data_IF_090967780655
#
_entry.id   IF_090967780655
#
_cell.length_a   1.000
_cell.length_b   1.000
_cell.length_c   1.000
_cell.angle_alpha   90.00
_cell.angle_beta   90.00
_cell.angle_gamma   90.00
#
_symmetry.space_group_name_H-M   'P 1'
#
loop_
_entity.id
_entity.type
_entity.pdbx_description
1 polymer ?
#
# COMPACT_ATOMS: atom_id res chain seq x y z
N UNK A 1 9.18 21.25 11.10
CA UNK A 1 9.66 19.93 11.77
C UNK A 1 11.13 20.21 11.50
N UNK A 2 12.12 19.49 12.55
CA UNK A 2 13.17 20.10 11.99
C UNK A 2 14.06 18.36 11.50
N UNK A 3 14.20 17.87 10.50
CA UNK A 3 14.86 17.06 9.97
C UNK A 3 15.52 16.38 10.67
N UNK A 4 15.12 15.24 11.33
CA UNK A 4 15.77 14.13 12.07
C UNK A 4 17.06 14.19 11.38
N UNK A 5 18.20 14.21 11.84
CA UNK A 5 19.43 13.40 11.26
C UNK A 5 19.54 12.49 11.61
N UNK A 6 18.62 11.19 10.68
CA UNK A 6 18.85 9.79 10.67
C UNK A 6 18.44 9.58 9.32
N UNK A 7 18.52 7.83 9.22
CA UNK A 7 17.91 7.32 8.20
C UNK A 7 16.40 7.09 8.13
N UNK A 8 15.67 7.35 6.81
CA UNK A 8 14.36 7.26 7.35
C UNK A 8 14.13 6.10 7.30
N UNK A 9 13.04 5.70 8.62
CA UNK A 9 12.31 4.06 8.68
C UNK A 9 11.34 4.14 7.94
N UNK A 10 10.55 3.52 6.98
CA UNK A 10 9.60 3.18 6.13
C UNK A 10 9.26 2.03 6.70
N UNK A 11 8.06 1.95 7.04
CA UNK A 11 7.19 0.86 6.90
C UNK A 11 6.25 0.42 5.87
N UNK A 12 6.60 -0.59 5.50
CA UNK A 12 5.67 -1.16 4.06
C UNK A 12 4.54 -2.13 4.80
N UNK A 13 3.30 -2.50 4.64
CA UNK A 13 1.96 -3.01 4.40
C UNK A 13 1.79 -3.59 3.40
N UNK A 14 2.02 -4.95 2.75
CA UNK A 14 2.07 -5.18 1.52
C UNK A 14 1.87 -6.21 1.46
N UNK A 15 1.30 -7.39 0.23
CA UNK A 15 1.88 -8.60 0.19
C UNK A 15 3.33 -9.22 -0.62
N UNK A 16 3.79 -10.29 -0.35
CA UNK A 16 5.14 -11.00 -0.53
C UNK A 16 5.02 -11.19 -2.02
N UNK A 17 5.43 -11.24 -3.47
CA UNK A 17 5.92 -11.03 -4.29
C UNK A 17 6.73 -11.78 -4.28
N UNK A 18 6.68 -13.56 -4.99
CA UNK A 18 7.88 -14.90 -4.74
C UNK A 18 8.75 -13.88 -5.98
N UNK A 19 8.23 -13.88 -6.94
CA UNK A 19 9.02 -13.67 -8.75
C UNK A 19 9.83 -12.26 -8.04
N UNK A 20 9.67 -11.54 -7.00
CA UNK A 20 10.01 -9.85 -6.48
C UNK A 20 10.19 -8.90 -7.33
N UNK A 21 9.22 -8.99 -8.29
CA UNK A 21 8.67 -7.99 -9.47
C UNK A 21 8.21 -7.34 -8.86
N UNK A 22 6.83 -7.10 -7.85
CA UNK A 22 6.40 -6.35 -6.72
C UNK A 22 6.22 -6.49 -5.49
N UNK A 23 5.25 -5.60 -4.56
CA UNK A 23 5.05 -6.27 -3.79
C UNK A 23 6.06 -5.37 -2.27
N UNK A 24 6.60 -6.20 -1.24
CA UNK A 24 7.19 -5.93 -0.09
C UNK A 24 8.77 -5.84 -1.04
N UNK A 25 8.77 -6.62 -1.62
CA UNK A 25 10.17 -6.99 -2.38
C UNK A 25 10.96 -5.65 -3.55
N UNK A 26 9.82 -5.28 -3.85
CA UNK A 26 10.12 -4.39 -4.91
C UNK A 26 10.47 -3.24 -3.90
N UNK A 27 9.08 -2.85 -3.24
CA UNK A 27 9.53 -1.89 -2.22
C UNK A 27 10.49 -1.95 -1.13
N UNK A 28 11.32 -2.72 -0.69
CA UNK A 28 12.37 -2.94 -0.08
C UNK A 28 13.52 -2.27 -0.43
N UNK A 29 13.37 -2.63 -2.14
CA UNK A 29 14.37 -2.42 -2.67
C UNK A 29 14.64 -0.75 -3.44
N UNK A 30 13.32 -0.56 -3.36
CA UNK A 30 13.17 0.75 -3.53
C UNK A 30 13.96 2.31 -2.57
N UNK A 31 13.18 1.86 -1.19
CA UNK A 31 13.33 2.28 0.25
C UNK A 31 15.26 2.46 0.00
N UNK A 32 15.47 1.10 -0.14
CA UNK A 32 17.14 0.40 0.37
C UNK A 32 17.54 1.68 -0.49
N UNK A 33 17.52 1.53 -1.68
CA UNK A 33 18.30 2.13 -3.23
C UNK A 33 17.80 3.59 -2.83
N UNK A 34 17.40 4.11 -2.33
CA UNK A 34 17.27 5.65 -2.00
C UNK A 34 17.54 5.92 -0.37
N UNK A 35 17.84 5.31 0.26
CA UNK A 35 19.08 5.46 1.51
C UNK A 35 18.10 5.13 2.86
N UNK A 36 16.70 4.72 2.76
CA UNK A 36 16.00 4.26 3.93
C UNK A 36 16.19 3.29 4.55
N UNK A 37 15.59 2.93 5.48
CA UNK A 37 15.33 1.57 6.31
C UNK A 37 14.11 1.40 6.52
N UNK A 38 14.03 0.12 5.52
CA UNK A 38 12.38 -0.86 4.90
C UNK A 38 11.93 -1.67 6.21
N UNK A 39 10.78 -1.31 6.80
CA UNK A 39 10.49 -2.41 7.53
C UNK A 39 9.21 -2.90 6.72
N UNK A 40 8.44 -4.30 7.03
CA UNK A 40 7.39 -4.87 6.35
C UNK A 40 6.12 -5.16 7.77
N UNK A 41 5.53 -4.82 6.99
CA UNK A 41 4.18 -6.05 7.54
C UNK A 41 3.54 -7.13 6.76
N UNK A 42 3.81 -8.01 6.36
CA UNK A 42 3.04 -8.80 5.50
C UNK A 42 1.44 -9.13 5.45
N UNK A 43 1.16 -8.83 4.45
CA UNK A 43 -0.68 -8.87 4.36
C UNK A 43 -1.02 -10.45 3.85
N UNK A 44 -0.05 -10.53 2.97
CA UNK A 44 -0.23 -12.18 2.26
C UNK A 44 1.18 -12.35 1.53
N UNK A 45 1.09 -14.14 1.67
CA UNK A 45 2.45 -14.43 0.36
C UNK A 45 1.73 -14.94 -0.68
N UNK A 46 2.57 -14.85 -2.08
CA UNK A 46 1.75 -15.16 -3.48
C UNK A 46 2.94 -16.05 -3.72
N UNK A 47 2.64 -16.56 -4.39
CA UNK A 47 3.00 -17.96 -5.19
C UNK A 47 3.04 -17.00 -6.69
N UNK A 48 3.75 -16.35 -6.99
CA UNK A 48 4.06 -15.28 -8.26
C UNK A 48 5.28 -15.31 -9.04
N UNK A 49 4.95 -15.13 -10.55
CA UNK A 49 6.06 -14.75 -11.31
C UNK A 49 5.74 -14.61 -12.33
N UNK A 50 6.52 -14.26 -13.65
CA UNK A 50 6.05 -13.34 -14.62
C UNK A 50 4.64 -13.38 -15.96
N UNK A 51 4.17 -15.18 -15.09
CA UNK A 51 3.30 -15.43 -16.14
C UNK A 51 2.11 -14.80 -15.10
N UNK A 52 1.96 -14.65 -14.00
CA UNK A 52 1.11 -14.84 -12.89
C UNK A 52 0.82 -15.51 -11.62
N UNK A 53 -0.46 -14.92 -10.98
CA UNK A 53 -0.31 -15.38 -9.66
C UNK A 53 -0.93 -16.28 -9.74
N UNK A 54 -0.06 -18.14 -8.88
CA UNK A 54 -0.59 -19.14 -9.06
C UNK A 54 -1.34 -19.45 -7.68
N UNK A 55 -0.92 -18.60 -6.11
CA UNK A 55 -1.80 -18.86 -5.04
C UNK A 55 -1.43 -17.80 -4.44
N UNK A 56 -2.31 -17.63 -3.78
CA UNK A 56 -2.27 -16.58 -2.45
C UNK A 56 -2.40 -16.95 -1.31
N UNK A 57 -1.79 -16.57 0.20
CA UNK A 57 -2.05 -17.25 1.35
C UNK A 57 -2.22 -16.18 2.05
N UNK A 58 -3.41 -15.81 2.33
CA UNK A 58 -3.52 -14.46 3.60
C UNK A 58 -3.02 -14.58 4.56
N UNK A 59 -1.91 -13.35 5.23
CA UNK A 59 -1.49 -13.50 6.45
C UNK A 59 -2.71 -13.37 7.65
N UNK A 60 -2.78 -14.02 8.48
CA UNK A 60 -3.98 -13.83 9.68
C UNK A 60 -3.38 -12.38 10.54
N UNK A 61 -4.78 -11.64 10.02
CA UNK A 61 -5.35 -10.39 11.03
C UNK A 61 -4.51 -9.54 12.24
N UNK A 62 -3.91 -10.64 13.19
CA UNK A 62 -3.51 -10.70 14.31
C UNK A 62 -2.15 -10.66 14.51
N UNK A 63 -1.36 -11.41 13.13
CA UNK A 63 -0.23 -11.55 12.47
C UNK A 63 0.06 -10.23 12.18
N UNK A 64 -0.33 -9.70 11.15
CA UNK A 64 -0.70 -8.37 10.76
C UNK A 64 0.15 -7.15 11.63
N UNK A 65 -1.11 -7.35 12.44
CA UNK A 65 -1.20 -6.32 13.58
C UNK A 65 0.23 -6.40 14.47
N UNK A 66 0.66 -7.77 14.40
CA UNK A 66 1.38 -7.84 15.43
C UNK A 66 3.23 -7.58 14.93
N UNK A 67 3.45 -7.57 13.41
CA UNK A 67 4.02 -7.50 12.72
C UNK A 67 4.43 -6.00 12.84
N UNK A 68 3.26 -4.91 12.34
CA UNK A 68 3.21 -3.65 12.67
C UNK A 68 3.72 -3.26 13.64
N UNK A 69 3.19 -3.56 15.26
CA UNK A 69 3.24 -3.24 16.14
C UNK A 69 4.75 -3.33 16.70
N UNK A 70 5.06 -4.67 16.59
CA UNK A 70 6.82 -4.72 16.43
C UNK A 70 7.16 -3.71 16.11
N UNK A 71 7.43 -3.92 14.92
CA UNK A 71 8.62 -2.16 14.44
C UNK A 71 8.17 -0.56 14.86
N UNK A 72 6.53 -0.41 14.91
CA UNK A 72 6.41 0.67 15.31
C UNK A 72 7.17 0.78 16.75
N UNK A 73 6.92 0.11 18.02
CA UNK A 73 7.19 0.36 19.32
C UNK A 73 8.44 0.47 19.62
N UNK A 74 9.24 -0.62 18.70
CA UNK A 74 10.63 -0.72 18.82
C UNK A 74 11.42 0.76 18.01
N UNK A 75 10.73 -0.14 16.79
CA UNK A 75 12.24 1.12 15.75
C UNK A 75 11.85 2.67 15.34
N UNK A 76 9.75 2.54 15.55
CA UNK A 76 9.56 3.75 14.99
C UNK A 76 9.20 4.05 13.91
N UNK A 77 8.48 4.95 12.95
CA UNK A 77 8.24 4.59 11.84
C UNK A 77 7.73 6.43 11.63
N UNK A 78 8.90 6.94 10.33
CA UNK A 78 8.93 7.71 9.86
C UNK A 78 7.85 8.06 8.63
N UNK A 79 7.62 6.90 7.84
CA UNK A 79 6.75 7.16 6.90
C UNK A 79 5.92 5.80 6.86
N UNK A 80 4.89 5.75 5.48
CA UNK A 80 4.10 4.24 5.77
C UNK A 80 4.13 4.14 4.05
N UNK A 81 3.92 2.98 3.75
CA UNK A 81 3.97 2.65 2.44
C UNK A 81 2.90 1.58 2.29
N UNK A 82 1.33 1.33 1.88
CA UNK A 82 0.50 0.91 2.07
C UNK A 82 0.39 0.74 0.05
N UNK A 83 0.34 -1.05 0.21
CA UNK A 83 0.17 -2.08 -0.98
C UNK A 83 -1.36 -2.61 -0.89
N UNK A 84 -0.84 -3.81 -1.66
CA UNK A 84 -2.11 -5.11 -1.87
C UNK A 84 -2.16 -5.67 -0.09
N UNK A 85 -3.57 -5.70 -0.09
CA UNK A 85 -4.20 -5.77 1.41
C UNK A 85 -4.81 -6.73 1.42
N UNK A 86 -5.76 -7.06 0.60
CA UNK A 86 -6.47 -8.45 0.44
C UNK A 86 -7.81 -8.56 1.26
N UNK A 87 -7.79 -8.34 2.21
CA UNK A 87 -9.53 -8.09 2.81
C UNK A 87 -9.90 -6.69 3.62
N UNK A 88 -11.10 -6.54 3.93
CA UNK A 88 -11.53 -5.66 4.82
C UNK A 88 -10.73 -5.86 5.93
N UNK A 89 -10.81 -6.92 6.83
CA UNK A 89 -10.48 -7.21 8.25
C UNK A 89 -9.12 -6.50 8.16
N UNK A 90 -8.43 -6.74 6.88
CA UNK A 90 -6.88 -6.34 7.11
C UNK A 90 -6.73 -4.63 7.33
N UNK A 91 -7.98 -4.05 6.08
CA UNK A 91 -8.02 -2.67 6.18
C UNK A 91 -8.15 -1.85 6.98
N UNK A 92 -9.49 -2.72 7.82
CA UNK A 92 -9.45 -1.95 9.28
C UNK A 92 -9.12 -2.13 10.50
N UNK A 93 -7.92 -3.17 10.47
CA UNK A 93 -7.06 -3.56 11.59
C UNK A 93 -5.55 -2.46 11.06
N UNK A 94 -5.35 -2.28 9.96
CA UNK A 94 -4.27 -1.61 9.49
C UNK A 94 -4.14 -0.07 9.78
N UNK A 95 -5.71 -0.06 9.27
CA UNK A 95 -6.45 2.01 9.35
C UNK A 95 -6.22 2.27 10.86
N UNK A 96 -6.63 0.82 11.99
CA UNK A 96 -6.74 1.64 13.57
C UNK A 96 -5.27 1.67 14.25
N UNK A 97 -4.21 1.00 13.31
CA UNK A 97 -3.05 0.88 14.13
C UNK A 97 -2.29 2.28 13.37
N UNK A 98 -2.69 3.29 12.19
CA UNK A 98 -2.04 3.59 11.40
C UNK A 98 -2.57 5.51 11.97
N UNK A 99 -4.12 5.03 12.56
CA UNK A 99 -4.96 6.48 12.94
C UNK A 99 -3.74 7.23 13.98
N UNK A 100 -3.07 6.79 15.28
CA UNK A 100 -2.39 7.88 15.91
C UNK A 100 -0.72 7.82 15.78
N UNK A 101 -0.79 7.51 14.33
CA UNK A 101 0.79 7.76 14.03
C UNK A 101 0.96 8.98 13.75
N UNK A 102 0.57 9.89 13.47
CA UNK A 102 0.43 10.84 12.13
C UNK A 102 1.63 11.19 11.61
N UNK A 103 2.06 10.18 11.11
CA UNK A 103 3.24 10.33 9.42
C UNK A 103 2.47 10.14 8.63
N UNK A 104 3.33 11.01 7.65
CA UNK A 104 2.85 10.43 5.62
C UNK A 104 2.43 8.93 5.59
N UNK A 105 1.74 9.01 4.82
CA UNK A 105 1.09 7.31 4.17
C UNK A 105 1.02 7.54 2.94
N UNK A 106 1.89 7.14 1.95
CA UNK A 106 0.95 6.57 0.49
C UNK A 106 0.20 5.34 0.77
N UNK A 107 -0.64 5.39 -0.20
CA UNK A 107 -2.00 4.31 -0.11
C UNK A 107 -1.98 4.27 -1.76
N UNK A 108 -1.08 3.06 -2.12
CA UNK A 108 -1.58 2.10 -3.42
C UNK A 108 -2.22 1.33 -3.36
N UNK A 109 -4.00 1.48 -4.20
CA UNK A 109 -4.89 0.57 -3.70
C UNK A 109 -5.09 -0.51 -4.65
N UNK A 110 -3.77 -1.33 -4.39
CA UNK A 110 -3.46 -2.48 -5.77
C UNK A 110 -5.04 -3.66 -5.25
N UNK A 111 -6.18 -3.85 -6.15
CA UNK A 111 -6.76 -4.48 -6.81
C UNK A 111 -6.80 -5.95 -7.72
N UNK A 112 -5.98 -5.63 -8.42
CA UNK A 112 -5.40 -6.50 -9.62
C UNK A 112 -4.13 -6.76 -9.89
N UNK A 113 -3.48 -7.98 -10.12
CA UNK A 113 -2.11 -8.14 -10.03
C UNK A 113 -2.22 -7.38 -11.95
N UNK A 114 -0.83 -7.36 -12.19
CA UNK A 114 -0.27 -7.03 -13.68
C UNK A 114 -0.67 -8.15 -14.43
N UNK A 115 -0.72 -9.55 -14.12
CA UNK A 115 -1.38 -10.60 -14.63
C UNK A 115 -2.82 -10.69 -14.91
N UNK A 116 -3.74 -9.78 -14.30
CA UNK A 116 -5.32 -9.86 -14.45
C UNK A 116 -5.64 -10.72 -12.98
N UNK A 117 -4.99 -11.05 -12.07
CA UNK A 117 -5.27 -11.82 -10.95
C UNK A 117 -5.93 -11.02 -9.93
N UNK A 118 -7.11 -11.10 -9.31
CA UNK A 118 -8.06 -10.22 -8.57
C UNK A 118 -7.34 -10.61 -7.31
N UNK A 119 -6.71 -9.43 -6.70
CA UNK A 119 -6.20 -8.81 -5.27
C UNK A 119 -6.69 -9.10 -4.10
N UNK A 120 -7.58 -8.35 -4.28
CA UNK A 120 -8.57 -7.37 -3.57
C UNK A 120 -10.53 -7.72 -3.80
N UNK A 121 -10.74 -8.08 -2.64
CA UNK A 121 -12.35 -8.29 -2.96
C UNK A 121 -12.94 -7.15 -3.00
N UNK A 122 -14.82 -7.14 -3.30
CA UNK A 122 -15.60 -5.87 -2.81
C UNK A 122 -15.49 -5.11 -1.96
N UNK A 123 -15.61 -6.04 -0.80
CA UNK A 123 -15.52 -5.65 0.48
C UNK A 123 -14.06 -5.04 1.14
N UNK A 124 -13.16 -5.13 0.62
CA UNK A 124 -11.90 -5.16 1.00
C UNK A 124 -12.00 -3.18 0.44
N UNK A 125 -12.46 -3.70 -1.28
CA UNK A 125 -12.47 -2.19 -1.96
C UNK A 125 -13.68 -1.05 -1.35
N UNK A 126 -14.29 -1.48 -0.47
CA UNK A 126 -15.89 -0.87 0.04
C UNK A 126 -14.49 -0.22 1.53
N UNK A 127 -13.83 -0.96 1.90
CA UNK A 127 -13.09 -0.43 3.45
C UNK A 127 -12.31 0.27 2.52
N UNK A 128 -11.51 0.76 1.25
CA UNK A 128 -10.21 1.44 1.39
C UNK A 128 -10.63 2.95 1.62
N UNK A 129 -11.96 3.50 1.89
CA UNK A 129 -11.99 4.66 2.26
C UNK A 129 -11.44 4.92 3.14
N UNK A 130 -11.55 3.97 4.50
CA UNK A 130 -10.53 4.64 5.91
C UNK A 130 -9.29 4.84 5.41
N UNK A 131 -8.67 4.01 4.76
CA UNK A 131 -7.35 4.31 3.96
C UNK A 131 -6.63 5.31 3.26
N UNK A 132 -7.90 5.45 2.39
CA UNK A 132 -7.75 6.94 1.74
C UNK A 132 -7.75 8.46 2.45
N UNK A 133 -8.91 8.26 3.87
CA UNK A 133 -8.85 9.16 4.64
C UNK A 133 -7.16 9.52 5.62
N UNK A 134 -6.78 8.48 6.18
CA UNK A 134 -5.40 8.46 6.33
C UNK A 134 -4.11 8.82 5.33
N UNK A 135 -4.06 8.22 3.99
CA UNK A 135 -3.20 8.82 3.46
C UNK A 135 -3.02 10.29 3.26
N UNK A 136 -1.46 10.83 2.90
CA UNK A 136 -1.29 11.75 2.17
C UNK A 136 -1.10 11.71 1.09
N UNK A 137 -0.79 10.72 0.30
CA UNK A 137 -0.68 10.37 -0.84
C UNK A 137 -1.53 8.80 -1.55
N UNK A 138 -2.49 8.73 -2.48
CA UNK A 138 -2.83 7.79 -2.86
C UNK A 138 -2.71 7.43 -4.54
N UNK A 139 -1.87 6.45 -4.77
CA UNK A 139 -1.62 6.16 -5.82
C UNK A 139 -2.28 4.85 -7.16
N UNK A 140 -3.23 5.40 -7.19
CA UNK A 140 -4.47 4.50 -8.30
C UNK A 140 -3.90 4.81 -9.95
N UNK A 141 -3.85 3.42 -10.26
CA UNK A 141 -3.92 3.49 -11.95
C UNK A 141 -5.18 3.66 -12.40
N UNK A 142 -5.71 3.77 -13.59
CA UNK A 142 -6.83 4.00 -14.12
C UNK A 142 -8.56 3.18 -14.07
N UNK A 143 -7.93 2.01 -13.39
CA UNK A 143 -9.20 1.05 -13.52
C UNK A 143 -9.50 1.20 -11.95
N UNK A 144 -8.52 1.33 -11.18
CA UNK A 144 -8.48 1.55 -9.63
C UNK A 144 -9.01 2.79 -9.08
N UNK A 145 -8.66 3.70 -10.44
CA UNK A 145 -9.57 5.13 -10.04
C UNK A 145 -10.83 5.05 -9.58
N UNK A 146 -11.38 4.57 -11.38
CA UNK A 146 -12.47 4.42 -11.53
C UNK A 146 -13.28 3.32 -10.52
N UNK A 147 -12.94 2.08 -9.93
CA UNK A 147 -13.21 1.71 -8.84
C UNK A 147 -13.55 2.31 -7.48
N UNK A 148 -12.48 3.22 -7.09
CA UNK A 148 -12.23 3.96 -6.25
C UNK A 148 -13.32 5.33 -6.42
N UNK A 149 -14.43 5.67 -7.11
CA UNK A 149 -15.66 6.45 -7.60
C UNK A 149 -14.80 7.47 -8.29
N UNK A 150 -13.65 7.82 -9.01
CA UNK A 150 -12.90 8.62 -9.77
C UNK A 150 -12.25 9.79 -8.41
N UNK A 151 -11.91 10.59 -9.64
CA UNK A 151 -10.79 11.47 -8.93
C UNK A 151 -11.36 12.07 -7.70
N UNK A 152 -13.05 12.72 -8.21
CA UNK A 152 -13.94 13.75 -7.14
C UNK A 152 -13.76 12.84 -5.95
N UNK A 153 -14.12 11.79 -5.62
CA UNK A 153 -14.06 10.73 -4.08
C UNK A 153 -12.72 10.78 -3.86
N UNK A 154 -12.05 10.51 -4.67
CA UNK A 154 -10.46 10.33 -3.75
C UNK A 154 -9.97 11.14 -3.22
N UNK A 155 -9.88 12.77 -3.79
CA UNK A 155 -9.90 14.25 -3.58
C UNK A 155 -10.73 14.48 -2.23
N UNK A 156 -12.23 13.98 -2.24
CA UNK A 156 -12.89 14.63 -1.05
C UNK A 156 -12.36 13.97 0.16
N UNK A 157 -11.94 12.70 0.23
CA UNK A 157 -11.47 12.06 1.30
C UNK A 157 -10.25 13.21 2.38
N UNK A 158 -8.96 14.09 1.35
CA UNK A 158 -8.31 15.09 1.94
C UNK A 158 -7.03 14.28 1.31
N UNK A 159 -6.56 13.73 0.55
CA UNK A 159 -5.54 13.07 -0.11
C UNK A 159 -4.61 13.50 -1.12
N UNK A 160 -3.70 13.84 -1.36
CA UNK A 160 -3.14 13.96 -2.67
C UNK A 160 -3.30 12.93 -3.64
N UNK A 161 -3.38 13.25 -5.07
CA UNK A 161 -3.96 12.47 -5.88
C UNK A 161 -2.43 11.92 -6.82
N UNK A 162 -2.12 10.71 -6.78
CA UNK A 162 -1.55 10.35 -8.22
C UNK A 162 -1.62 9.60 -8.99
N UNK A 163 -2.24 9.67 -10.21
CA UNK A 163 -2.75 8.79 -11.20
C UNK A 163 -2.04 8.31 -11.97
N UNK A 164 -1.19 7.23 -12.00
CA UNK A 164 -0.85 6.08 -12.96
C UNK A 164 -1.28 5.83 -13.94
N UNK A 165 -0.49 6.01 -14.97
CA UNK A 165 -1.21 5.63 -16.63
C UNK A 165 -1.03 3.90 -16.81
N UNK A 166 -1.07 3.10 -15.98
CA UNK A 166 -1.03 1.83 -16.28
C UNK A 166 -2.20 1.44 -17.33
N UNK A 167 -2.30 0.76 -18.25
CA UNK A 167 -3.69 0.23 -18.91
C UNK A 167 -4.35 1.64 -19.56
N UNK A 168 -3.18 2.57 -19.80
CA UNK A 168 -4.17 3.81 -21.05
C UNK A 168 -3.72 3.95 -21.85
N UNK A 169 -3.60 4.43 -23.09
CA UNK A 169 -2.82 5.28 -23.81
C UNK A 169 -2.43 6.75 -23.78
N UNK A 170 -1.42 6.83 -24.01
CA UNK A 170 -1.01 8.39 -23.80
C UNK A 170 -0.18 8.57 -22.56
N UNK A 171 0.12 9.81 -22.33
CA UNK A 171 0.81 10.50 -20.57
C UNK A 171 0.79 9.57 -19.71
N UNK A 172 2.49 9.05 -19.77
CA UNK A 172 1.98 8.14 -18.21
C UNK A 172 1.78 9.18 -16.78
N UNK A 173 0.93 9.14 -16.00
CA UNK A 173 1.21 9.69 -14.48
C UNK A 173 0.29 11.14 -14.71
N UNK A 174 -0.61 11.43 -13.73
CA UNK A 174 -1.12 13.13 -13.69
C UNK A 174 -0.88 13.17 -11.85
N UNK A 175 -0.51 13.69 -11.71
CA UNK A 175 -0.04 14.37 -10.16
C UNK A 175 -0.77 15.42 -9.91
N UNK A 176 -2.12 15.44 -9.06
CA UNK A 176 -2.92 16.78 -8.04
C UNK A 176 -2.78 16.61 -7.18
N UNK A 177 -1.92 17.55 -6.46
CA UNK A 177 -2.00 18.33 -5.22
C UNK A 177 -3.14 19.25 -4.63
#
# INVERSE_FOLDING_TARGET
MTPRSGIARVLIVAGSDSGGGAGIQADIRTVTMLGGHPMTAITAITAQNTLGVQAVHPVPVDIVVAQMRSVIDDLGVDAVKIGMIGSAAIVDAVADVLAPLGVPVVFDPVMIATSGSVLADPAAVAAFGRLMRLATLVTPNLPELAALGGEAAVRATGAALLVKGGHGEGEIGRAHV
#
